data_IF_259126239259
#
_entry.id   IF_259126239259
#
_cell.length_a   1.000
_cell.length_b   1.000
_cell.length_c   1.000
_cell.angle_alpha   90.00
_cell.angle_beta   90.00
_cell.angle_gamma   90.00
#
_symmetry.space_group_name_H-M   'P 1'
#
loop_
_entity.id
_entity.type
_entity.pdbx_description
1 polymer ?
#
# COMPACT_ATOMS: atom_id res chain seq x y z
N UNK A 1 -17.38 -14.51 -5.63
CA UNK A 1 -18.34 -14.27 -6.24
C UNK A 1 -19.77 -13.94 -4.96
N UNK A 2 -19.93 -12.93 -5.16
CA UNK A 2 -21.48 -12.23 -4.61
C UNK A 2 -22.66 -12.68 -5.63
N UNK A 3 -23.31 -13.00 -4.52
CA UNK A 3 -24.87 -13.28 -5.57
C UNK A 3 -25.60 -12.07 -5.78
N UNK A 4 -25.10 -10.57 -5.42
CA UNK A 4 -25.70 -9.58 -5.79
C UNK A 4 -25.05 -8.76 -6.99
N UNK A 5 -26.36 -8.60 -8.02
CA UNK A 5 -25.77 -8.86 -9.23
C UNK A 5 -26.55 -7.39 -9.55
N UNK A 6 -27.50 -6.61 -8.59
CA UNK A 6 -28.06 -5.38 -8.91
C UNK A 6 -27.73 -4.32 -7.43
N UNK A 7 -27.26 -3.38 -7.83
CA UNK A 7 -27.16 -2.28 -6.00
C UNK A 7 -28.10 -1.19 -6.46
N UNK A 8 -29.08 -1.13 -7.42
CA UNK A 8 -29.66 0.26 -8.39
C UNK A 8 -30.39 0.78 -7.00
N UNK A 9 -30.52 2.27 -7.30
CA UNK A 9 -31.39 2.86 -5.99
C UNK A 9 -31.19 2.74 -4.47
N UNK A 10 -29.91 1.82 -4.09
CA UNK A 10 -29.67 1.10 -2.92
C UNK A 10 -29.79 2.33 -1.27
N UNK A 11 -29.14 3.35 -1.88
CA UNK A 11 -29.25 4.44 -0.96
C UNK A 11 -29.94 6.08 -1.42
N UNK A 12 -30.45 5.59 -2.51
CA UNK A 12 -31.18 6.93 -3.08
C UNK A 12 -31.83 7.45 -1.67
N UNK A 13 -31.44 9.43 -2.27
CA UNK A 13 -31.97 10.15 -1.30
C UNK A 13 -31.69 9.79 0.35
N UNK A 14 -30.74 8.88 1.02
CA UNK A 14 -30.26 8.33 2.12
C UNK A 14 -29.13 9.46 2.61
N UNK A 15 -29.82 10.56 3.02
CA UNK A 15 -29.29 11.69 3.24
C UNK A 15 -28.88 11.42 4.82
N UNK A 16 -29.07 10.76 5.64
CA UNK A 16 -28.12 10.56 6.90
C UNK A 16 -26.84 9.07 6.57
N UNK A 17 -27.19 8.78 5.61
CA UNK A 17 -26.14 7.69 5.52
C UNK A 17 -24.64 7.76 5.08
N UNK A 18 -23.46 7.86 5.73
CA UNK A 18 -22.54 8.08 6.30
C UNK A 18 -21.39 6.77 6.77
N UNK A 19 -22.07 5.76 6.59
CA UNK A 19 -21.81 4.45 7.30
C UNK A 19 -20.21 3.58 6.08
N UNK A 20 -18.54 3.44 6.86
CA UNK A 20 -18.56 3.05 5.58
C UNK A 20 -18.69 1.66 5.25
N UNK A 21 -18.85 0.88 3.84
CA UNK A 21 -19.19 -0.34 3.41
C UNK A 21 -17.75 -0.63 2.43
N UNK A 22 -17.02 -0.27 2.53
CA UNK A 22 -15.68 -0.45 1.97
C UNK A 22 -15.49 -1.62 1.83
N UNK A 23 -15.26 -2.40 3.09
CA UNK A 23 -15.51 -4.23 3.41
C UNK A 23 -16.87 -4.83 2.54
N UNK A 24 -17.60 -4.30 1.96
CA UNK A 24 -18.32 -5.13 0.85
C UNK A 24 -17.50 -5.76 -0.23
N UNK A 25 -18.15 -7.29 -0.95
CA UNK A 25 -17.74 -7.89 -2.14
C UNK A 25 -19.16 -7.13 -3.15
N UNK A 26 -18.43 -6.40 -3.66
CA UNK A 26 -18.89 -5.91 -5.15
C UNK A 26 -18.45 -6.90 -6.76
N UNK A 27 -18.07 -8.27 -6.22
CA UNK A 27 -18.01 -9.23 -7.32
C UNK A 27 -18.73 -9.59 -8.16
N UNK A 28 -19.38 -9.40 -9.35
CA UNK A 28 -20.31 -9.26 -10.00
C UNK A 28 -21.82 -8.98 -9.67
N UNK A 29 -21.25 -7.71 -9.42
CA UNK A 29 -22.66 -6.23 -9.30
C UNK A 29 -22.42 -5.74 -11.35
N UNK A 30 -24.00 -5.94 -11.50
CA UNK A 30 -23.75 -5.36 -13.40
C UNK A 30 -24.11 -4.19 -13.29
N UNK A 31 -25.09 -3.82 -11.66
CA UNK A 31 -26.11 -2.16 -11.89
C UNK A 31 -25.88 -1.87 -10.46
N UNK A 32 -25.38 -0.58 -10.78
CA UNK A 32 -25.10 0.59 -9.28
C UNK A 32 -25.70 1.66 -9.61
N UNK A 33 -26.96 2.24 -11.05
CA UNK A 33 -27.82 3.32 -10.94
C UNK A 33 -27.78 3.75 -9.77
N UNK A 34 -28.28 5.37 -10.18
CA UNK A 34 -28.40 5.97 -8.46
C UNK A 34 -28.38 5.57 -7.28
N UNK A 35 -27.16 4.61 -7.50
CA UNK A 35 -27.00 3.78 -5.99
C UNK A 35 -26.85 4.40 -4.79
N UNK A 36 -26.19 6.11 -4.53
CA UNK A 36 -26.60 6.86 -3.87
C UNK A 36 -26.45 8.43 -4.24
N UNK A 37 -27.59 8.50 -5.06
CA UNK A 37 -28.05 9.78 -5.66
C UNK A 37 -29.15 10.18 -4.67
N UNK A 38 -28.52 11.35 -4.26
CA UNK A 38 -28.81 12.85 -3.52
C UNK A 38 -28.79 12.40 -1.95
N UNK A 39 -27.70 11.25 -1.79
CA UNK A 39 -27.00 11.02 -0.32
C UNK A 39 -26.08 11.96 0.06
N UNK A 40 -26.81 13.26 0.66
CA UNK A 40 -26.16 14.09 1.04
C UNK A 40 -25.34 14.39 1.90
N UNK A 41 -25.06 13.30 2.34
CA UNK A 41 -24.19 12.81 4.16
C UNK A 41 -22.96 11.80 3.31
N UNK A 42 -23.00 10.63 2.61
CA UNK A 42 -22.47 10.30 2.10
C UNK A 42 -21.19 10.57 1.01
N UNK A 43 -19.79 10.36 2.26
CA UNK A 43 -18.81 11.17 2.16
C UNK A 43 -17.54 9.89 2.49
N UNK A 44 -17.65 8.51 2.25
CA UNK A 44 -16.74 7.78 2.12
C UNK A 44 -16.05 7.34 0.57
N UNK A 45 -14.69 6.37 1.09
CA UNK A 45 -14.04 6.22 -0.13
C UNK A 45 -14.37 4.58 0.20
N UNK A 46 -14.42 4.15 -0.78
CA UNK A 46 -15.21 2.70 -0.95
C UNK A 46 -14.17 2.10 -1.45
N UNK A 47 -12.84 2.24 -2.26
CA UNK A 47 -12.22 1.46 -3.30
C UNK A 47 -12.44 0.64 -3.74
N UNK A 48 -14.03 -0.04 -4.88
CA UNK A 48 -14.16 -0.67 -5.18
C UNK A 48 -13.66 -1.04 -6.72
N UNK A 49 -12.98 -1.86 -6.73
CA UNK A 49 -13.35 -2.38 -8.45
C UNK A 49 -14.85 -2.46 -8.79
N UNK A 50 -14.86 -1.91 -10.16
CA UNK A 50 -16.39 -2.58 -10.84
C UNK A 50 -15.67 -3.05 -12.40
N UNK A 51 -16.06 -3.85 -13.06
CA UNK A 51 -16.03 -4.13 -14.30
C UNK A 51 -16.55 -3.02 -15.53
N UNK A 52 -16.35 -2.86 -16.46
CA UNK A 52 -16.33 -1.87 -17.64
C UNK A 52 -17.81 -1.85 -17.88
N UNK A 53 -18.75 -3.16 -17.70
CA UNK A 53 -19.97 -2.96 -18.04
C UNK A 53 -20.55 -2.79 -17.26
N UNK A 54 -20.39 -2.57 -15.83
CA UNK A 54 -21.42 -2.50 -14.76
C UNK A 54 -22.07 -0.39 -15.07
N UNK A 55 -23.13 -0.56 -14.62
CA UNK A 55 -23.88 1.04 -14.81
C UNK A 55 -23.72 1.83 -13.76
N UNK A 56 -22.98 2.90 -13.35
CA UNK A 56 -22.97 3.54 -12.67
C UNK A 56 -23.81 5.15 -13.01
N UNK A 57 -24.44 5.10 -13.94
CA UNK A 57 -24.81 6.33 -14.39
C UNK A 57 -25.97 6.78 -12.73
N UNK A 58 -25.23 8.02 -12.43
CA UNK A 58 -25.85 8.76 -11.72
C UNK A 58 -25.55 8.02 -9.69
N UNK A 59 -24.67 7.61 -9.98
CA UNK A 59 -24.73 6.47 -9.06
C UNK A 59 -23.96 7.36 -8.18
N UNK A 60 -24.02 8.47 -8.06
CA UNK A 60 -23.04 9.62 -7.26
C UNK A 60 -23.14 10.79 -7.10
N UNK A 61 -24.46 10.77 -7.62
CA UNK A 61 -24.59 12.50 -8.13
C UNK A 61 -25.07 13.10 -6.86
N UNK A 62 -25.33 14.61 -6.31
CA UNK A 62 -25.48 14.97 -5.28
C UNK A 62 -24.74 14.51 -3.74
N UNK A 63 -23.46 13.31 -3.86
CA UNK A 63 -22.98 13.16 -2.42
C UNK A 63 -21.80 14.09 -2.44
N UNK A 64 -21.58 14.31 -1.52
CA UNK A 64 -20.02 14.98 -1.52
C UNK A 64 -18.60 14.23 -2.00
N UNK A 65 -19.08 13.33 -2.07
CA UNK A 65 -17.75 12.28 -2.89
C UNK A 65 -17.77 12.21 -3.90
N UNK A 66 -18.97 12.91 -4.88
CA UNK A 66 -18.93 12.92 -6.17
C UNK A 66 -17.63 12.66 -7.37
N UNK A 67 -17.22 14.05 -7.44
CA UNK A 67 -15.83 13.49 -7.87
C UNK A 67 -14.38 13.06 -7.59
N UNK A 68 -14.70 12.22 -6.65
CA UNK A 68 -14.25 11.05 -6.58
C UNK A 68 -14.63 9.49 -6.88
N UNK A 69 -15.59 9.44 -7.60
CA UNK A 69 -16.81 8.38 -7.23
C UNK A 69 -17.25 7.76 -6.00
N UNK A 70 -16.74 8.26 -5.25
CA UNK A 70 -16.58 7.54 -3.84
C UNK A 70 -15.26 6.63 -3.86
N UNK A 71 -14.29 7.16 -4.39
CA UNK A 71 -13.48 5.78 -4.57
C UNK A 71 -14.01 4.39 -5.04
N UNK A 72 -14.78 4.69 -6.43
CA UNK A 72 -15.33 3.63 -6.76
C UNK A 72 -14.57 3.52 -7.92
N UNK A 73 -13.88 2.51 -8.99
CA UNK A 73 -13.05 2.69 -9.94
C UNK A 73 -13.61 1.95 -11.28
N UNK A 74 -13.98 2.25 -12.45
CA UNK A 74 -15.00 2.25 -13.56
C UNK A 74 -13.93 2.25 -14.50
N UNK A 75 -13.36 1.72 -15.58
CA UNK A 75 -13.35 2.20 -16.99
C UNK A 75 -12.33 0.64 -17.78
N UNK A 76 -13.01 0.64 -18.94
CA UNK A 76 -12.34 -0.25 -20.20
C UNK A 76 -10.67 -0.12 -20.09
N UNK A 77 -10.32 0.69 -19.90
CA UNK A 77 -8.88 0.09 -19.71
C UNK A 77 -7.96 -0.49 -18.65
N UNK A 78 -8.87 -1.14 -17.61
CA UNK A 78 -8.39 -1.84 -16.49
C UNK A 78 -9.56 -2.95 -16.42
N UNK A 79 -9.34 -4.12 -17.09
CA UNK A 79 -10.11 -5.47 -16.28
C UNK A 79 -10.10 -5.20 -15.29
N UNK A 80 -11.04 -5.86 -13.91
CA UNK A 80 -11.28 -6.03 -13.03
C UNK A 80 -11.37 -8.04 -12.90
N UNK A 81 -10.31 -8.01 -13.65
CA UNK A 81 -10.13 -9.33 -13.89
C UNK A 81 -8.09 -9.84 -14.66
N UNK A 82 -7.51 -9.62 -14.24
CA UNK A 82 -5.92 -9.82 -14.48
C UNK A 82 -5.45 -8.58 -15.06
N UNK A 83 -4.19 -8.27 -13.69
CA UNK A 83 -3.02 -7.27 -14.03
C UNK A 83 -3.77 -5.76 -14.30
N UNK A 84 -4.43 -5.61 -13.10
CA UNK A 84 -5.21 -4.02 -13.08
C UNK A 84 -4.68 -2.97 -11.86
N UNK A 85 -4.74 -2.13 -11.92
CA UNK A 85 -4.66 -0.90 -10.78
C UNK A 85 -5.35 -1.34 -9.54
N UNK A 86 -4.19 -1.83 -8.65
CA UNK A 86 -4.80 -2.72 -7.47
C UNK A 86 -3.78 -3.58 -7.37
N UNK A 87 -3.63 -4.56 -8.07
CA UNK A 87 -2.78 -5.77 -8.01
C UNK A 87 -1.50 -5.66 -8.47
N UNK A 88 -0.87 -5.38 -7.48
CA UNK A 88 0.61 -5.07 -7.73
C UNK A 88 1.09 -6.35 -7.94
N UNK A 89 2.18 -6.24 -8.69
CA UNK A 89 3.30 -7.62 -9.13
C UNK A 89 4.41 -6.85 -8.63
N UNK A 90 5.40 -7.67 -8.77
CA UNK A 90 7.00 -7.13 -8.32
C UNK A 90 7.36 -6.10 -9.65
N UNK A 91 6.88 -6.06 -10.62
CA UNK A 91 7.01 -5.06 -11.41
C UNK A 91 6.30 -3.90 -12.11
N UNK A 92 5.09 -3.97 -11.63
CA UNK A 92 3.89 -2.76 -11.21
C UNK A 92 4.09 -2.19 -10.17
N UNK A 93 4.61 -2.92 -9.09
CA UNK A 93 4.98 -1.94 -7.70
C UNK A 93 5.75 -0.79 -7.86
N UNK A 94 6.94 -1.23 -8.72
CA UNK A 94 8.16 -0.28 -9.28
C UNK A 94 7.96 0.77 -9.76
N UNK A 95 6.86 0.53 -10.93
CA UNK A 95 6.00 1.57 -11.79
C UNK A 95 5.06 2.41 -10.68
N UNK A 96 4.75 2.03 -9.95
CA UNK A 96 3.33 2.75 -8.97
C UNK A 96 4.31 3.67 -8.32
N UNK A 97 5.62 3.01 -7.80
CA UNK A 97 6.11 3.89 -6.51
C UNK A 97 6.60 4.90 -7.33
N UNK A 98 7.60 4.69 -8.38
CA UNK A 98 7.96 5.59 -8.65
C UNK A 98 6.74 6.88 -9.84
N UNK A 99 5.65 6.21 -10.04
CA UNK A 99 4.71 7.39 -10.47
C UNK A 99 4.31 8.37 -9.33
N UNK A 100 4.09 7.74 -8.16
CA UNK A 100 3.60 8.22 -6.99
C UNK A 100 5.02 9.16 -6.20
N UNK A 101 6.10 8.99 -6.33
CA UNK A 101 7.01 9.82 -5.92
C UNK A 101 7.39 10.85 -7.02
N UNK A 102 7.10 10.43 -8.41
CA UNK A 102 7.68 12.19 -9.07
C UNK A 102 6.15 12.70 -9.65
N UNK A 103 5.19 11.78 -9.81
CA UNK A 103 3.42 13.04 -10.35
C UNK A 103 2.25 12.06 -9.32
N UNK A 104 2.12 12.65 -8.30
CA UNK A 104 1.51 12.06 -7.47
C UNK A 104 -0.13 12.13 -8.41
N UNK A 105 -0.68 12.87 -8.95
CA UNK A 105 -1.88 13.48 -9.50
C UNK A 105 -2.05 12.18 -10.57
N UNK A 106 -1.11 11.82 -11.77
CA UNK A 106 -0.92 10.57 -12.67
C UNK A 106 -0.68 9.61 -11.58
N UNK A 107 -0.45 9.54 -10.81
CA UNK A 107 -0.64 8.17 -9.90
C UNK A 107 -1.10 7.98 -9.43
N UNK A 108 -1.84 8.41 -8.58
CA UNK A 108 -3.38 8.71 -8.15
C UNK A 108 -4.73 8.05 -8.81
N UNK A 109 -4.64 8.73 -10.12
CA UNK A 109 -5.18 8.79 -10.86
C UNK A 109 -5.36 7.30 -11.93
N UNK A 110 -3.90 6.85 -11.60
CA UNK A 110 -3.37 5.28 -12.85
C UNK A 110 -3.50 3.70 -11.63
N UNK A 111 -3.11 4.42 -10.05
CA UNK A 111 -2.89 3.51 -9.34
C UNK A 111 -3.96 3.31 -7.86
N UNK A 112 -4.97 4.89 -7.81
CA UNK A 112 -5.42 5.08 -6.51
C UNK A 112 -4.42 5.60 -5.55
N UNK A 113 -5.01 5.65 -4.29
CA UNK A 113 -3.88 6.37 -3.39
C UNK A 113 -3.04 5.57 -2.85
N UNK A 114 -1.48 5.41 -2.54
CA UNK A 114 -0.84 4.52 -2.44
C UNK A 114 -1.39 3.12 -0.86
N UNK A 115 -1.67 4.07 0.07
CA UNK A 115 -2.56 2.93 1.07
C UNK A 115 -3.40 1.75 0.55
N UNK A 116 -4.03 2.29 -0.82
CA UNK A 116 -5.14 1.14 -1.25
C UNK A 116 -4.51 -0.13 -1.62
N UNK A 117 -3.44 0.13 -2.77
CA UNK A 117 -2.64 -0.47 -3.27
C UNK A 117 -2.87 -2.24 -3.13
N UNK A 118 -3.14 -3.07 -4.01
CA UNK A 118 -3.21 -4.34 -3.40
C UNK A 118 -1.81 -5.15 -3.71
N UNK A 119 -1.00 -5.44 -3.03
CA UNK A 119 0.39 -5.29 -3.34
C UNK A 119 0.65 -7.12 -2.53
N UNK A 120 -0.65 -7.26 -2.55
CA UNK A 120 -0.25 -9.18 -2.17
C UNK A 120 0.21 -10.26 -2.86
N UNK A 121 0.35 -9.44 -4.02
CA UNK A 121 0.97 -10.34 -5.49
C UNK A 121 2.65 -10.14 -5.55
N UNK A 122 2.73 -9.46 -4.51
CA UNK A 122 4.48 -8.44 -4.94
C UNK A 122 5.24 -9.96 -3.71
N UNK A 123 5.83 -9.84 -4.24
CA UNK A 123 7.04 -10.92 -3.46
C UNK A 123 9.10 -10.34 -3.51
N UNK A 124 9.00 -9.22 -4.47
CA UNK A 124 10.23 -8.62 -4.32
C UNK A 124 9.75 -6.99 -3.93
N UNK A 125 10.30 -6.69 -2.48
CA UNK A 125 9.72 -4.99 -2.40
C UNK A 125 11.41 -4.23 -2.15
N UNK A 126 12.56 -5.05 -3.00
CA UNK A 126 13.71 -4.57 -2.87
C UNK A 126 13.79 -2.74 -3.71
N UNK A 127 14.38 -2.16 -3.02
CA UNK A 127 15.30 -0.85 -3.33
C UNK A 127 13.75 0.02 -3.36
N UNK A 128 12.59 -0.16 -3.59
CA UNK A 128 11.48 0.53 -3.77
C UNK A 128 11.21 2.08 -3.35
N UNK A 129 11.96 2.46 -1.93
CA UNK A 129 11.80 3.76 -1.51
C UNK A 129 13.87 4.23 -1.68
N UNK A 130 14.17 3.30 -2.23
CA UNK A 130 15.72 3.89 -1.95
C UNK A 130 16.67 5.12 -2.93
N UNK A 131 16.87 5.76 -2.01
CA UNK A 131 17.59 6.86 -2.70
C UNK A 131 19.15 7.16 -2.75
N UNK A 132 19.77 6.09 -2.51
CA UNK A 132 20.87 6.12 -2.47
C UNK A 132 21.60 5.83 -3.79
N UNK A 133 22.81 6.48 -4.47
CA UNK A 133 23.39 6.35 -5.39
C UNK A 133 24.13 5.02 -5.94
N UNK A 134 23.75 4.48 -5.03
CA UNK A 134 24.26 2.81 -5.03
C UNK A 134 23.30 1.61 -5.75
N UNK A 135 21.76 2.20 -5.67
CA UNK A 135 20.52 1.82 -5.62
C UNK A 135 20.31 0.95 -7.12
N UNK A 136 20.40 0.32 -7.74
CA UNK A 136 19.76 0.07 -8.76
C UNK A 136 18.42 0.42 -9.34
N UNK A 137 17.51 0.55 -8.60
CA UNK A 137 16.33 1.85 -8.81
C UNK A 137 16.25 2.38 -7.93
N UNK A 138 16.93 3.89 -8.29
CA UNK A 138 17.12 4.88 -7.19
C UNK A 138 15.69 5.78 -7.36
N UNK A 139 15.39 6.42 -6.41
CA UNK A 139 13.83 6.74 -6.58
C UNK A 139 14.29 8.29 -5.45
N UNK A 140 14.79 9.27 -6.20
CA UNK A 140 15.36 10.46 -5.35
C UNK A 140 13.86 11.49 -4.48
N UNK A 141 12.56 10.82 -5.12
CA UNK A 141 11.28 11.59 -4.40
C UNK A 141 11.30 11.06 -3.16
N UNK A 142 12.04 9.78 -3.09
CA UNK A 142 11.66 8.73 -1.20
C UNK A 142 12.64 10.04 -0.03
N UNK A 143 13.37 10.38 -0.53
CA UNK A 143 13.97 11.35 0.43
C UNK A 143 12.69 11.48 1.79
N UNK A 144 11.29 12.07 1.06
CA UNK A 144 11.21 12.86 1.77
C UNK A 144 9.45 11.92 2.04
N UNK A 145 9.49 10.98 1.45
CA UNK A 145 8.46 10.14 1.42
C UNK A 145 8.16 9.72 2.86
N UNK A 146 6.97 9.74 2.91
CA UNK A 146 6.06 9.43 4.73
C UNK A 146 4.58 9.11 4.33
N UNK A 147 4.33 8.90 3.49
CA UNK A 147 2.77 8.70 3.21
C UNK A 147 2.61 7.10 3.94
N UNK A 148 0.90 7.13 4.20
CA UNK A 148 1.00 5.70 4.75
C UNK A 148 0.46 4.48 4.00
N UNK A 149 0.92 3.55 4.16
CA UNK A 149 1.30 2.28 3.69
C UNK A 149 1.33 0.92 4.79
N UNK A 150 0.75 1.07 5.85
CA UNK A 150 0.27 0.05 6.63
C UNK A 150 -0.80 -1.05 6.36
N UNK A 151 -1.65 -0.33 5.33
CA UNK A 151 -2.29 -1.47 5.03
C UNK A 151 -1.65 -2.50 3.72
N UNK A 152 -0.54 -2.43 3.69
CA UNK A 152 -0.15 -3.13 2.30
C UNK A 152 0.25 -4.72 2.74
N UNK A 153 -0.18 -5.53 1.84
CA UNK A 153 0.02 -6.52 2.04
C UNK A 153 1.12 -7.21 1.54
N UNK A 154 2.14 -7.98 2.61
CA UNK A 154 3.53 -8.24 2.52
C UNK A 154 3.44 -9.83 2.82
N UNK A 155 2.88 -10.01 2.62
CA UNK A 155 2.49 -11.93 3.21
C UNK A 155 3.00 -12.89 1.72
N UNK A 156 3.21 -12.01 0.73
CA UNK A 156 3.87 -13.25 0.04
C UNK A 156 5.81 -12.71 -0.56
N UNK A 157 5.89 -11.45 0.20
CA UNK A 157 7.11 -11.02 0.12
C UNK A 157 8.15 -11.67 0.55
N UNK A 158 9.39 -11.95 0.35
CA UNK A 158 10.43 -12.78 0.29
C UNK A 158 12.05 -12.19 0.15
N UNK A 159 11.95 -10.57 -0.02
CA UNK A 159 13.13 -9.47 -0.30
C UNK A 159 12.58 -8.47 0.67
N UNK A 160 13.58 -7.75 1.15
CA UNK A 160 12.95 -5.78 1.57
C UNK A 160 14.40 -5.38 1.44
N UNK A 161 15.40 -5.63 1.10
CA UNK A 161 16.57 -5.29 0.77
C UNK A 161 16.69 -4.04 0.25
N UNK A 162 17.10 -2.83 0.98
CA UNK A 162 17.61 -1.82 1.12
C UNK A 162 15.87 -1.12 0.46
N UNK A 163 14.98 -1.70 0.96
CA UNK A 163 13.80 -0.54 0.79
C UNK A 163 13.62 0.41 1.26
N UNK A 164 13.68 1.54 1.90
CA UNK A 164 14.26 2.22 2.79
C UNK A 164 15.00 3.09 3.13
N UNK A 165 16.53 2.30 2.07
CA UNK A 165 18.00 3.27 2.27
C UNK A 165 17.58 4.44 1.68
N UNK A 166 18.53 5.17 2.60
CA UNK A 166 18.51 7.27 2.96
C UNK A 166 16.90 7.22 2.37
N UNK A 167 16.13 6.78 2.71
CA UNK A 167 14.77 7.56 2.93
C UNK A 167 14.56 8.15 4.53
N UNK A 168 14.98 9.52 4.37
CA UNK A 168 15.40 9.75 5.56
C UNK A 168 14.17 10.66 6.25
N UNK A 169 12.88 10.52 5.83
CA UNK A 169 11.78 11.33 6.33
C UNK A 169 10.61 9.75 6.97
N UNK A 170 10.79 8.38 6.44
CA UNK A 170 9.85 7.47 6.67
C UNK A 170 9.74 7.31 8.12
N UNK A 171 8.69 7.37 8.60
CA UNK A 171 7.83 7.00 9.87
C UNK A 171 7.13 6.22 10.15
N UNK A 172 6.48 5.55 8.83
CA UNK A 172 5.02 5.09 9.09
C UNK A 172 5.06 3.62 9.78
N UNK A 173 3.94 3.45 10.75
CA UNK A 173 3.43 2.19 11.54
C UNK A 173 3.66 0.96 10.97
N UNK A 174 4.45 0.18 10.30
CA UNK A 174 4.93 -0.80 9.52
C UNK A 174 4.82 -2.03 10.06
N UNK A 175 4.29 -1.93 11.24
CA UNK A 175 4.32 -3.06 12.66
C UNK A 175 3.73 -4.09 12.42
N UNK A 176 2.61 -3.61 11.71
CA UNK A 176 1.30 -4.65 11.34
C UNK A 176 2.16 -5.51 10.03
N UNK A 177 2.81 -5.34 9.38
CA UNK A 177 3.06 -6.28 8.56
C UNK A 177 3.93 -7.71 9.01
N UNK A 178 3.67 -8.60 7.84
CA UNK A 178 3.48 -9.68 7.71
C UNK A 178 4.97 -10.17 7.32
N UNK A 179 6.20 -10.53 7.39
CA UNK A 179 7.35 -10.51 7.16
C UNK A 179 7.64 -12.15 7.46
N UNK A 180 6.81 -13.03 7.60
CA UNK A 180 7.40 -14.54 7.70
C UNK A 180 8.13 -15.52 6.94
N UNK A 181 7.65 -14.87 5.34
CA UNK A 181 8.25 -15.26 4.46
C UNK A 181 9.63 -14.58 3.80
N UNK A 182 10.07 -13.59 4.36
CA UNK A 182 10.91 -12.40 4.37
C UNK A 182 12.57 -13.28 4.30
N UNK A 183 13.43 -13.65 3.65
CA UNK A 183 14.79 -13.75 3.91
C UNK A 183 15.99 -12.92 3.91
N UNK A 184 15.97 -11.87 2.96
CA UNK A 184 16.91 -10.94 3.14
C UNK A 184 16.17 -9.33 3.17
N UNK A 185 16.68 -8.64 4.23
CA UNK A 185 16.62 -7.56 4.94
C UNK A 185 18.11 -6.57 4.96
N UNK A 186 19.02 -7.10 4.13
CA UNK A 186 20.19 -6.28 4.45
C UNK A 186 19.46 -4.24 3.50
N UNK A 187 19.98 -3.65 4.67
CA UNK A 187 20.15 -2.53 4.48
C UNK A 187 18.74 -1.39 4.37
N UNK A 188 17.66 -2.44 5.35
CA UNK A 188 16.11 -2.01 5.12
C UNK A 188 16.16 -1.08 5.19
N UNK A 189 16.88 -0.38 6.02
CA UNK A 189 16.40 1.17 7.11
C UNK A 189 17.60 1.89 7.24
N UNK A 190 18.96 1.56 6.42
CA UNK A 190 19.86 1.97 6.41
C UNK A 190 20.10 3.95 5.96
N UNK A 191 20.58 4.87 7.21
CA UNK A 191 20.35 6.11 6.67
C UNK A 191 18.94 6.65 6.80
N UNK A 192 17.92 5.46 7.24
CA UNK A 192 16.18 6.36 7.58
C UNK A 192 16.51 6.57 8.91
N UNK A 193 17.02 8.06 8.82
CA UNK A 193 17.05 8.67 10.08
C UNK A 193 16.21 9.24 10.97
N UNK A 194 14.66 9.60 10.29
CA UNK A 194 13.66 9.53 11.27
C UNK A 194 12.87 8.26 11.87
N UNK A 195 13.20 7.20 11.14
CA UNK A 195 12.40 5.88 11.26
C UNK A 195 12.18 5.20 12.85
N UNK A 196 11.18 5.31 13.39
CA UNK A 196 11.59 4.53 14.99
C UNK A 196 10.04 4.43 15.36
N UNK A 197 9.32 3.72 14.25
CA UNK A 197 8.42 2.75 14.64
C UNK A 197 8.43 1.47 14.74
N UNK A 198 7.31 1.13 15.92
CA UNK A 198 7.64 -0.23 16.26
C UNK A 198 7.10 -1.48 15.51
N UNK A 199 8.74 -2.09 14.70
CA UNK A 199 8.25 -3.45 14.64
C UNK A 199 8.60 -4.90 15.34
N UNK A 200 9.12 -5.01 16.74
CA UNK A 200 9.23 -6.23 17.64
C UNK A 200 8.24 -7.05 17.39
N UNK A 201 6.80 -7.04 16.42
CA UNK A 201 5.97 -7.65 16.51
C UNK A 201 6.33 -9.02 14.99
N UNK A 202 7.40 -8.28 14.63
CA UNK A 202 7.76 -8.84 13.31
C UNK A 202 8.73 -10.56 13.56
N UNK A 203 7.88 -11.65 12.46
CA UNK A 203 8.19 -12.87 12.69
C UNK A 203 9.44 -12.76 11.69
N UNK A 204 10.82 -12.72 12.18
CA UNK A 204 12.02 -12.73 11.55
C UNK A 204 12.62 -14.15 11.41
N UNK A 205 11.93 -15.35 11.98
CA UNK A 205 12.51 -16.45 11.95
C UNK A 205 13.18 -17.49 11.01
N UNK A 206 13.09 -16.75 9.87
CA UNK A 206 13.40 -16.91 8.58
C UNK A 206 14.39 -16.33 7.62
N UNK A 207 14.77 -15.00 8.41
CA UNK A 207 15.46 -13.92 7.89
C UNK A 207 16.77 -14.87 7.72
N UNK A 208 17.33 -14.15 6.92
CA UNK A 208 19.06 -15.02 6.80
C UNK A 208 20.57 -13.54 6.73
N UNK A 209 19.66 -13.02 6.57
CA UNK A 209 20.71 -11.71 5.91
C UNK A 209 19.43 -10.58 6.57
N UNK A 210 20.84 -9.60 7.19
CA UNK A 210 20.15 -8.23 8.35
C UNK A 210 21.41 -7.26 8.13
N UNK A 211 22.55 -7.63 7.32
CA UNK A 211 23.71 -6.48 7.37
C UNK A 211 23.43 -5.28 6.73
N UNK A 212 23.78 -4.17 7.66
CA UNK A 212 23.41 -2.78 7.80
C UNK A 212 21.71 -2.10 7.93
N UNK A 213 20.99 -2.94 8.66
CA UNK A 213 19.73 -2.99 8.32
C UNK A 213 19.44 -1.55 9.47
N UNK A 214 20.32 -1.18 9.93
CA UNK A 214 19.73 -0.20 10.44
C UNK A 214 21.19 1.25 10.95
N UNK A 215 21.82 0.51 10.26
CA UNK A 215 23.46 1.17 10.11
C UNK A 215 22.52 2.96 9.76
N UNK A 216 23.36 3.88 10.48
CA UNK A 216 22.83 5.49 10.28
C UNK A 216 21.42 5.70 10.70
N UNK A 217 20.34 4.86 11.19
CA UNK A 217 19.18 4.95 11.42
C UNK A 217 19.16 5.55 12.74
N UNK A 218 19.21 7.15 12.54
CA UNK A 218 19.34 7.57 14.06
C UNK A 218 18.47 7.99 15.20
N UNK A 219 17.64 7.88 14.54
CA UNK A 219 16.69 7.94 15.64
C UNK A 219 15.56 6.08 16.05
N UNK A 220 16.49 5.12 15.34
CA UNK A 220 15.84 3.68 15.96
C UNK A 220 16.22 3.30 17.11
N UNK A 221 15.29 3.24 17.87
CA UNK A 221 15.45 2.79 19.83
C UNK A 221 13.75 1.87 19.74
N UNK A 222 13.43 1.31 19.24
CA UNK A 222 12.25 0.22 19.66
C UNK A 222 12.57 -0.96 19.64
N UNK A 223 12.33 -1.93 20.78
CA UNK A 223 12.16 -2.90 21.24
C UNK A 223 12.37 -4.30 20.29
N UNK A 224 12.92 -4.80 19.91
CA UNK A 224 13.18 -5.94 18.68
C UNK A 224 14.08 -6.71 19.62
N UNK A 225 13.74 -7.43 20.93
CA UNK A 225 14.35 -8.61 21.83
C UNK A 225 13.64 -9.71 21.53
N UNK A 226 12.34 -9.86 21.17
CA UNK A 226 11.37 -11.15 20.52
C UNK A 226 12.12 -11.54 19.39
N UNK A 227 13.26 -10.60 18.50
CA UNK A 227 13.59 -11.65 17.03
C UNK A 227 14.32 -12.51 17.14
N UNK A 228 13.27 -13.51 16.21
CA UNK A 228 14.35 -15.16 15.80
C UNK A 228 15.32 -14.66 14.82
N UNK A 229 16.63 -14.40 15.95
CA UNK A 229 17.99 -14.67 15.05
C UNK A 229 18.67 -15.60 14.47
N UNK A 230 18.04 -16.85 14.92
CA UNK A 230 19.07 -18.19 15.05
C UNK A 230 19.00 -18.86 13.28
N UNK A 231 17.86 -17.77 12.49
CA UNK A 231 18.91 -18.23 10.49
C UNK A 231 19.90 -16.94 10.49
N UNK A 232 19.93 -16.01 10.88
CA UNK A 232 20.73 -14.94 10.51
C UNK A 232 22.15 -15.38 9.96
N UNK A 233 22.70 -15.48 8.73
CA UNK A 233 24.04 -15.38 9.06
C UNK A 233 24.97 -14.28 8.97
N UNK A 234 23.99 -13.32 8.87
CA UNK A 234 25.16 -11.77 8.54
C UNK A 234 24.60 -10.63 9.34
N UNK A 235 24.93 -9.92 10.11
CA UNK A 235 24.66 -8.65 11.22
C UNK A 235 25.50 -7.99 11.12
N UNK A 236 26.64 -7.71 10.02
CA UNK A 236 27.51 -6.89 9.86
C UNK A 236 26.75 -5.65 10.19
N UNK A 237 27.39 -4.35 11.15
CA UNK A 237 26.53 -3.21 11.02
C UNK A 237 25.38 -2.92 11.14
N UNK A 238 24.87 -4.12 11.85
CA UNK A 238 23.10 -3.63 11.56
C UNK A 238 22.73 -2.22 12.40
N UNK A 239 23.65 -1.78 13.46
CA UNK A 239 23.10 -0.78 14.62
C UNK A 239 24.24 0.03 14.79
N UNK A 240 25.22 0.13 13.41
CA UNK A 240 26.11 1.02 13.65
C UNK A 240 25.51 2.58 13.60
N UNK A 241 25.88 3.43 14.73
CA UNK A 241 25.19 4.76 14.52
C UNK A 241 23.95 4.54 14.59
N UNK A 242 23.07 3.92 15.08
CA UNK A 242 21.88 4.11 15.72
C UNK A 242 21.43 4.65 16.93
N UNK A 243 20.46 4.64 17.54
CA UNK A 243 20.55 5.70 19.08
C UNK A 243 19.55 4.88 19.80
#
# INVERSE_FOLDING_TARGET
>A
VGAVTNMRDMFEEASNFNQDISGWSVEGVEDMEQMFWGASAFDQDLGWCVDDDVSLEKAFEDAPCELTSCGVNWAAAVSCGGSGPGKLDDSTIRTAVTAWLWNLVAAEAAYGHISTWETGGVTDMQELFCVSDYCEYRNGGASSFNDDISAWNTTSVTTMRSMFREASAFDQPIGGWRVNKVRDMEKMFRDASSFNNSIGAWETSLVTNMMDMFEFAAAFNQPIGDWSVGAVTNMRDMFEEAS
#
